data_IF_524356459161
#
_entry.id   IF_524356459161
#
_cell.length_a   1.000
_cell.length_b   1.000
_cell.length_c   1.000
_cell.angle_alpha   90.00
_cell.angle_beta   90.00
_cell.angle_gamma   90.00
#
_symmetry.space_group_name_H-M   'P 1'
#
loop_
_entity.id
_entity.type
_entity.pdbx_description
1 polymer ?
#
# COMPACT_ATOMS: atom_id res chain seq x y z
N UNK A 1 -16.41 32.76 68.71
CA UNK A 1 -17.13 33.28 67.44
C UNK A 1 -16.39 32.88 66.38
N UNK A 2 -15.04 34.38 66.44
CA UNK A 2 -14.12 34.50 65.25
C UNK A 2 -13.08 33.43 64.88
N UNK A 3 -13.16 32.30 66.25
CA UNK A 3 -11.71 31.19 66.14
C UNK A 3 -12.68 30.41 65.56
N UNK A 4 -13.60 30.09 65.79
CA UNK A 4 -14.69 29.20 65.48
C UNK A 4 -15.44 29.08 64.05
N UNK A 5 -15.01 30.53 63.67
CA UNK A 5 -15.43 30.56 61.99
C UNK A 5 -14.15 29.95 61.42
N UNK A 6 -12.90 30.84 61.72
CA UNK A 6 -11.66 30.29 60.97
C UNK A 6 -11.61 29.11 60.92
N UNK A 7 -11.49 28.11 61.92
CA UNK A 7 -11.50 26.75 62.00
C UNK A 7 -12.63 25.69 60.84
N UNK A 8 -13.71 26.59 60.96
CA UNK A 8 -15.07 25.67 60.05
C UNK A 8 -14.47 26.22 58.63
N UNK A 9 -13.87 27.39 58.09
CA UNK A 9 -13.04 27.61 56.92
C UNK A 9 -12.23 26.81 56.61
N UNK A 10 -11.01 26.83 57.60
CA UNK A 10 -9.83 26.01 57.49
C UNK A 10 -10.39 24.42 56.88
N UNK A 11 -11.08 23.77 57.57
CA UNK A 11 -11.72 22.52 57.74
C UNK A 11 -12.57 21.81 56.16
N UNK A 12 -13.38 23.29 56.04
CA UNK A 12 -14.15 23.14 55.12
C UNK A 12 -13.06 23.51 53.57
N UNK A 13 -11.71 23.64 53.75
CA UNK A 13 -10.44 24.20 52.56
C UNK A 13 -9.75 22.49 52.06
N UNK A 14 -9.51 22.00 53.44
CA UNK A 14 -8.71 20.44 53.55
C UNK A 14 -9.59 19.45 53.36
N UNK A 15 -11.13 19.72 53.54
CA UNK A 15 -12.15 18.38 52.82
C UNK A 15 -12.58 18.59 51.12
N UNK A 16 -12.39 19.94 50.96
CA UNK A 16 -12.41 20.23 49.00
C UNK A 16 -11.43 20.02 48.57
N UNK A 17 -10.08 19.79 49.54
CA UNK A 17 -9.04 19.83 48.72
C UNK A 17 -8.67 18.34 48.51
N UNK A 18 -9.10 16.95 49.89
CA UNK A 18 -9.46 15.76 49.54
C UNK A 18 -10.15 15.64 48.47
N UNK A 19 -11.31 16.18 48.29
CA UNK A 19 -12.53 15.77 47.22
C UNK A 19 -12.11 16.10 46.05
N UNK A 20 -11.19 17.28 45.66
CA UNK A 20 -10.25 17.52 44.62
C UNK A 20 -9.25 16.52 44.30
N UNK A 21 -8.45 16.09 45.03
CA UNK A 21 -7.54 15.13 44.66
C UNK A 21 -8.37 13.37 44.53
N UNK A 22 -9.17 13.16 45.31
CA UNK A 22 -9.89 12.12 44.69
C UNK A 22 -10.87 12.06 43.58
N UNK A 23 -10.88 13.51 42.77
CA UNK A 23 -11.56 13.34 41.62
C UNK A 23 -10.68 13.43 40.84
N UNK A 24 -9.72 14.24 41.31
CA UNK A 24 -7.86 13.89 40.13
C UNK A 24 -7.91 12.54 40.29
N UNK A 25 -7.72 11.51 40.89
CA UNK A 25 -7.32 10.42 41.28
C UNK A 25 -8.63 9.19 40.34
N UNK A 26 -9.39 9.72 39.99
CA UNK A 26 -10.98 8.90 39.29
C UNK A 26 -10.29 9.49 37.73
N UNK A 27 -10.01 11.20 38.02
CA UNK A 27 -9.96 11.04 36.32
C UNK A 27 -8.67 10.46 35.74
N UNK A 28 -8.17 9.77 36.34
CA UNK A 28 -6.82 9.46 35.98
C UNK A 28 -6.53 7.93 35.53
N UNK A 29 -7.42 7.03 36.08
CA UNK A 29 -8.13 5.73 36.10
C UNK A 29 -9.21 5.75 35.42
N UNK A 30 -9.77 6.65 35.07
CA UNK A 30 -11.12 6.80 34.26
C UNK A 30 -10.48 7.26 32.63
N UNK A 31 -9.24 7.84 32.44
CA UNK A 31 -8.18 8.39 31.66
C UNK A 31 -7.54 6.82 31.00
N UNK A 32 -7.06 6.34 31.79
CA UNK A 32 -6.14 5.18 31.75
C UNK A 32 -7.12 4.16 31.31
N UNK A 33 -8.05 4.04 31.56
CA UNK A 33 -9.13 3.11 31.20
C UNK A 33 -9.68 2.75 30.01
N UNK A 34 -9.77 4.51 29.86
CA UNK A 34 -10.34 5.15 28.43
C UNK A 34 -9.15 5.09 27.43
N UNK A 35 -7.72 4.91 27.79
CA UNK A 35 -6.56 4.95 26.70
C UNK A 35 -6.50 3.51 26.08
N UNK A 36 -6.64 2.31 27.52
CA UNK A 36 -7.05 0.85 27.27
C UNK A 36 -7.53 0.55 26.25
N UNK A 37 -9.01 0.85 26.20
CA UNK A 37 -10.22 0.83 25.48
C UNK A 37 -9.82 1.14 23.76
N UNK A 38 -9.24 2.44 24.24
CA UNK A 38 -8.98 3.04 22.16
C UNK A 38 -8.25 2.40 21.98
N UNK A 39 -6.76 2.20 22.33
CA UNK A 39 -5.41 0.66 21.90
C UNK A 39 -6.50 -0.17 21.28
N UNK A 40 -7.27 -1.02 22.00
CA UNK A 40 -7.86 -2.22 21.89
C UNK A 40 -8.66 -2.30 20.30
N UNK A 41 -9.29 -1.63 20.53
CA UNK A 41 -10.61 -0.83 19.16
C UNK A 41 -9.50 -0.13 17.88
N UNK A 42 -8.54 0.48 18.31
CA UNK A 42 -7.29 0.86 16.99
C UNK A 42 -6.54 -0.92 16.45
N UNK A 43 -6.24 -1.75 17.61
CA UNK A 43 -5.41 -3.18 16.76
C UNK A 43 -7.18 -3.25 16.16
N UNK A 44 -8.11 -3.78 16.86
CA UNK A 44 -8.94 -4.29 16.43
C UNK A 44 -9.71 -3.65 14.82
N UNK A 45 -9.53 -2.44 14.31
CA UNK A 45 -9.88 -1.79 13.54
C UNK A 45 -8.84 -1.87 12.29
N UNK A 46 -6.99 -2.39 12.54
CA UNK A 46 -6.07 -2.10 12.09
C UNK A 46 -6.07 -3.57 11.77
N UNK A 47 -6.47 -4.80 12.01
CA UNK A 47 -6.42 -6.11 12.35
C UNK A 47 -7.42 -6.27 10.78
N UNK A 48 -8.72 -5.76 11.27
CA UNK A 48 -10.00 -5.39 10.13
C UNK A 48 -9.70 -5.18 9.04
N UNK A 49 -8.24 -4.32 9.04
CA UNK A 49 -8.50 -3.29 7.66
C UNK A 49 -7.00 -4.28 6.67
N UNK A 50 -6.02 -4.77 7.65
CA UNK A 50 -5.25 -5.63 7.02
C UNK A 50 -6.22 -7.23 7.01
N UNK A 51 -6.92 -8.19 7.35
CA UNK A 51 -7.81 -8.79 6.49
C UNK A 51 -8.22 -8.47 5.43
N UNK A 52 -8.76 -7.31 5.87
CA UNK A 52 -9.74 -6.51 4.04
C UNK A 52 -8.92 -6.94 3.08
N UNK A 53 -8.08 -5.97 2.92
CA UNK A 53 -6.99 -5.55 2.30
C UNK A 53 -5.87 -6.84 1.50
N UNK A 54 -5.72 -7.81 2.38
CA UNK A 54 -5.15 -9.17 1.98
C UNK A 54 -6.44 -9.67 1.39
N UNK A 55 -7.30 -9.78 1.65
CA UNK A 55 -8.42 -11.05 0.62
C UNK A 55 -8.74 -9.94 -0.73
N UNK A 56 -8.59 -8.61 -0.78
CA UNK A 56 -8.58 -8.33 -1.79
C UNK A 56 -7.47 -8.27 -2.86
N UNK A 57 -6.14 -8.13 -2.11
CA UNK A 57 -5.07 -8.54 -3.07
C UNK A 57 -4.91 -9.74 -3.66
N UNK A 58 -5.40 -10.98 -2.56
CA UNK A 58 -5.52 -12.40 -3.01
C UNK A 58 -6.23 -12.54 -4.62
N UNK A 59 -7.59 -11.71 -4.41
CA UNK A 59 -8.16 -12.20 -5.47
C UNK A 59 -7.66 -11.14 -6.85
N UNK A 60 -7.03 -10.00 -7.01
CA UNK A 60 -6.61 -9.56 -7.77
C UNK A 60 -5.67 -10.27 -8.25
N UNK A 61 -4.56 -10.92 -7.31
CA UNK A 61 -3.39 -11.31 -8.00
C UNK A 61 -4.05 -12.69 -8.81
N UNK A 62 -4.97 -13.49 -8.40
CA UNK A 62 -5.85 -14.92 -8.41
C UNK A 62 -5.87 -14.57 -10.10
N UNK A 63 -6.73 -13.56 -10.14
CA UNK A 63 -7.32 -12.91 -11.19
C UNK A 63 -6.65 -12.38 -12.21
N UNK A 64 -4.93 -11.77 -12.09
CA UNK A 64 -4.09 -11.33 -13.02
C UNK A 64 -3.16 -12.64 -13.28
N UNK A 65 -3.09 -13.73 -12.61
CA UNK A 65 -2.49 -14.92 -12.77
C UNK A 65 -3.26 -15.44 -14.18
N UNK A 66 -4.59 -15.35 -14.07
CA UNK A 66 -5.55 -15.84 -15.00
C UNK A 66 -5.03 -15.20 -16.25
N UNK A 67 -5.60 -13.96 -16.46
CA UNK A 67 -5.62 -12.93 -17.62
C UNK A 67 -3.71 -13.33 -18.17
N UNK A 68 -2.80 -13.21 -17.26
CA UNK A 68 -1.64 -13.17 -17.83
C UNK A 68 -1.36 -14.81 -18.66
N UNK A 69 -1.89 -15.89 -17.39
CA UNK A 69 -1.34 -16.90 -18.60
C UNK A 69 -2.77 -17.26 -20.16
N UNK A 70 -3.64 -16.53 -20.11
CA UNK A 70 -4.17 -16.45 -21.25
C UNK A 70 -3.94 -16.10 -22.27
N UNK A 71 -3.05 -14.25 -21.84
CA UNK A 71 -2.27 -13.68 -22.55
C UNK A 71 -0.96 -14.59 -23.45
N UNK A 72 -0.29 -15.07 -22.57
CA UNK A 72 0.90 -16.44 -23.20
C UNK A 72 0.04 -17.16 -24.09
N UNK A 73 -1.17 -17.63 -23.76
CA UNK A 73 -1.59 -18.92 -24.94
C UNK A 73 -2.14 -18.02 -26.12
N UNK A 74 -2.07 -16.99 -25.87
CA UNK A 74 -3.09 -16.50 -27.23
C UNK A 74 -1.89 -15.76 -27.80
N UNK A 75 -0.79 -15.87 -27.02
CA UNK A 75 0.57 -14.93 -28.35
C UNK A 75 0.55 -16.14 -29.22
N UNK A 76 0.48 -17.54 -28.19
CA UNK A 76 1.08 -18.36 -29.10
C UNK A 76 0.89 -18.51 -30.51
N UNK A 77 -0.19 -18.10 -30.64
CA UNK A 77 -1.26 -18.09 -32.41
C UNK A 77 -0.38 -17.54 -33.11
N UNK A 78 -0.06 -18.51 -34.19
CA UNK A 78 0.72 -17.56 -35.36
C UNK A 78 0.39 -16.52 -36.13
N UNK A 79 0.94 -15.64 -36.41
CA UNK A 79 0.26 -14.24 -36.97
C UNK A 79 -0.24 -14.87 -38.24
N UNK A 80 -0.07 -15.46 -39.35
CA UNK A 80 -1.06 -16.28 -39.83
C UNK A 80 -2.38 -16.53 -40.03
N UNK A 81 -2.63 -17.03 -38.50
CA UNK A 81 -4.05 -17.65 -37.62
C UNK A 81 -4.83 -16.90 -37.03
N UNK A 82 -4.23 -15.06 -37.09
CA UNK A 82 -4.63 -14.20 -36.24
C UNK A 82 -5.75 -13.55 -36.78
N UNK A 83 -7.28 -14.31 -36.70
CA UNK A 83 -8.55 -13.76 -37.13
C UNK A 83 -8.91 -12.65 -36.55
N UNK A 84 -10.30 -12.73 -37.05
CA UNK A 84 -11.63 -12.32 -35.52
C UNK A 84 -11.56 -12.74 -34.18
N UNK A 85 -11.36 -13.93 -34.55
CA UNK A 85 -11.50 -14.97 -33.19
C UNK A 85 -10.18 -14.09 -32.10
N UNK A 86 -9.42 -13.83 -32.87
CA UNK A 86 -7.88 -13.38 -31.63
C UNK A 86 -8.40 -12.26 -31.42
N UNK A 87 -8.69 -11.22 -31.92
CA UNK A 87 -8.94 -10.01 -31.42
C UNK A 87 -10.25 -9.64 -30.79
N UNK A 88 -11.20 -10.68 -30.52
CA UNK A 88 -12.43 -10.76 -29.71
C UNK A 88 -11.78 -11.71 -28.51
N UNK A 89 -11.02 -12.52 -28.42
CA UNK A 89 -10.18 -12.85 -27.23
C UNK A 89 -9.16 -11.87 -26.60
N UNK A 90 -8.72 -11.30 -27.33
CA UNK A 90 -7.44 -10.07 -26.72
C UNK A 90 -8.27 -9.01 -25.89
N UNK A 91 -9.88 -9.11 -26.86
CA UNK A 91 -10.85 -8.01 -26.17
C UNK A 91 -11.52 -7.85 -24.65
N UNK A 92 -11.55 -9.66 -24.84
CA UNK A 92 -12.10 -10.60 -23.48
C UNK A 92 -11.18 -9.88 -22.21
N UNK A 93 -9.62 -10.68 -22.58
CA UNK A 93 -8.77 -10.32 -21.75
C UNK A 93 -8.60 -8.54 -21.56
N UNK A 94 -8.75 -7.51 -22.37
CA UNK A 94 -9.01 -6.09 -21.41
C UNK A 94 -9.84 -6.15 -20.91
N UNK A 95 -11.09 -6.58 -21.16
CA UNK A 95 -12.57 -6.39 -20.16
C UNK A 95 -11.91 -6.89 -18.64
N UNK A 96 -11.26 -8.20 -18.46
CA UNK A 96 -10.94 -9.16 -17.41
C UNK A 96 -9.50 -8.30 -17.07
N UNK A 97 -8.79 -7.56 -17.46
CA UNK A 97 -7.76 -6.75 -16.62
C UNK A 97 -8.23 -5.66 -16.04
N UNK A 98 -9.53 -4.45 -16.67
CA UNK A 98 -9.93 -3.68 -15.89
C UNK A 98 -11.57 -3.74 -14.84
N UNK A 99 -11.59 -5.18 -14.90
CA UNK A 99 -12.22 -5.73 -13.45
C UNK A 99 -11.37 -5.85 -12.27
N UNK A 100 -9.87 -6.41 -12.69
CA UNK A 100 -9.02 -5.84 -12.00
C UNK A 100 -8.31 -4.56 -11.20
N UNK A 101 -8.46 -3.82 -12.49
CA UNK A 101 -8.39 -2.54 -12.35
C UNK A 101 -9.22 -1.95 -10.71
N UNK A 102 -10.38 -1.95 -10.90
CA UNK A 102 -11.38 -1.81 -10.59
C UNK A 102 -11.37 -2.03 -9.25
N UNK A 103 -11.19 -2.93 -8.89
CA UNK A 103 -10.55 -3.63 -7.37
C UNK A 103 -9.69 -2.76 -6.72
N UNK A 104 -8.45 -2.52 -7.48
CA UNK A 104 -7.02 -1.98 -6.93
C UNK A 104 -7.54 0.08 -6.93
N UNK A 105 -8.61 0.28 -7.54
CA UNK A 105 -9.56 1.53 -7.02
C UNK A 105 -9.86 1.62 -5.76
N UNK A 106 -10.54 0.16 -5.50
CA UNK A 106 -11.18 0.19 -4.63
C UNK A 106 -9.96 0.04 -3.42
N UNK A 107 -9.26 -0.46 -3.12
CA UNK A 107 -7.83 -0.95 -2.70
C UNK A 107 -7.13 0.58 -2.33
N UNK A 108 -6.98 1.65 -3.00
CA UNK A 108 -6.11 2.67 -3.06
C UNK A 108 -7.43 3.24 -2.24
N UNK A 109 -8.51 3.75 -2.51
CA UNK A 109 -9.43 4.41 -1.62
C UNK A 109 -9.46 4.00 0.33
N UNK A 110 -9.28 2.57 0.34
CA UNK A 110 -9.12 2.49 1.82
C UNK A 110 -7.95 2.78 2.66
N UNK A 111 -7.00 2.46 1.86
CA UNK A 111 -5.64 2.96 1.94
C UNK A 111 -5.70 4.77 2.12
N UNK A 112 -6.06 4.94 1.22
CA UNK A 112 -5.79 6.90 1.37
C UNK A 112 -7.21 7.05 2.71
N UNK A 113 -7.85 6.72 2.49
CA UNK A 113 -8.63 6.90 4.06
C UNK A 113 -7.99 6.55 5.48
N UNK A 114 -7.02 5.44 5.51
CA UNK A 114 -5.84 5.21 6.53
C UNK A 114 -4.94 5.96 6.71
N UNK A 115 -4.76 6.21 5.44
CA UNK A 115 -3.37 7.83 5.33
C UNK A 115 -1.96 7.72 5.95
N UNK A 116 -1.66 6.16 6.25
CA UNK A 116 -0.19 6.19 7.10
C UNK A 116 1.00 5.80 6.27
N UNK A 117 0.68 4.57 5.51
CA UNK A 117 1.09 3.62 4.38
C UNK A 117 1.19 4.15 3.05
N UNK A 118 2.47 5.36 3.00
CA UNK A 118 3.39 5.82 1.64
C UNK A 118 3.36 4.63 0.73
N UNK A 119 4.59 4.03 1.20
CA UNK A 119 5.36 3.30 -0.28
C UNK A 119 3.95 2.08 -0.07
N UNK A 120 3.19 1.31 0.56
CA UNK A 120 2.31 0.82 0.01
C UNK A 120 1.15 1.26 -0.69
N UNK A 121 0.19 2.64 -0.14
CA UNK A 121 -0.01 3.38 -1.01
C UNK A 121 0.34 3.63 -2.66
N UNK A 122 1.77 4.02 -2.90
CA UNK A 122 2.59 4.18 -4.15
C UNK A 122 2.56 2.72 -4.98
N UNK A 123 2.89 1.84 -4.24
CA UNK A 123 2.79 0.50 -5.03
C UNK A 123 1.62 -0.01 -5.15
N UNK A 124 0.51 0.57 -4.71
CA UNK A 124 -0.81 0.34 -5.38
C UNK A 124 -1.03 1.05 -6.22
N UNK A 125 -0.60 2.25 -6.45
CA UNK A 125 -0.86 3.55 -7.31
C UNK A 125 -0.30 2.88 -8.95
N UNK A 126 0.93 2.56 -8.50
CA UNK A 126 1.87 1.82 -9.78
C UNK A 126 1.37 0.72 -10.67
N UNK A 127 0.62 -0.55 -9.58
CA UNK A 127 -0.13 -1.88 -10.14
C UNK A 127 -1.30 -1.09 -10.76
N UNK A 128 -2.16 -0.20 -10.12
CA UNK A 128 -3.14 0.43 -11.28
C UNK A 128 -2.69 0.51 -12.53
N UNK A 129 -1.90 1.43 -12.31
CA UNK A 129 -1.27 2.62 -14.03
C UNK A 129 -0.67 1.52 -14.64
N UNK A 130 -0.25 -0.25 -14.03
CA UNK A 130 0.14 -1.18 -15.04
C UNK A 130 -1.03 -1.75 -15.45
N UNK A 131 -1.92 -1.99 -14.69
CA UNK A 131 -2.92 -2.71 -15.34
C UNK A 131 -3.75 -1.93 -15.67
N UNK A 132 -4.22 -0.59 -16.20
CA UNK A 132 -4.37 0.14 -17.33
C UNK A 132 -4.17 0.53 -18.60
N UNK A 133 -2.38 0.65 -18.70
CA UNK A 133 -1.30 -0.16 -19.81
C UNK A 133 -1.93 -1.11 -20.31
N UNK A 134 -1.64 -2.20 -19.16
CA UNK A 134 -1.91 -3.91 -19.69
C UNK A 134 -3.43 -3.74 -20.84
N UNK A 135 -4.86 -3.17 -20.41
CA UNK A 135 -5.83 -3.25 -20.46
C UNK A 135 -5.89 -2.72 -21.67
N UNK A 136 -4.94 -1.36 -21.98
CA UNK A 136 -5.42 -0.45 -23.65
C UNK A 136 -4.65 -1.62 -24.69
N UNK A 137 -3.20 -2.25 -24.18
CA UNK A 137 -3.23 -3.04 -24.81
C UNK A 137 -3.47 -4.24 -25.58
N UNK A 138 -4.13 -4.92 -24.33
CA UNK A 138 -4.82 -5.84 -24.70
C UNK A 138 -6.22 -5.48 -25.57
N UNK A 139 -6.50 -4.19 -25.58
CA UNK A 139 -7.99 -3.86 -26.42
C UNK A 139 -7.73 -3.34 -27.68
N UNK A 140 -5.77 -2.81 -28.44
CA UNK A 140 -5.41 -3.03 -28.84
C UNK A 140 -4.93 -4.58 -30.15
N UNK A 141 -5.18 -5.11 -29.09
CA UNK A 141 -5.07 -6.98 -29.65
C UNK A 141 -3.07 -6.56 -29.60
N UNK A 142 -2.07 -6.51 -28.59
CA UNK A 142 -1.11 -6.31 -28.21
C UNK A 142 -0.93 -7.25 -27.18
N UNK A 143 -0.14 -8.21 -27.60
CA UNK A 143 -0.39 -9.56 -26.95
C UNK A 143 0.99 -10.38 -25.93
N UNK A 144 2.09 -9.07 -26.84
CA UNK A 144 3.27 -9.37 -26.99
C UNK A 144 4.13 -9.41 -25.98
N UNK A 145 5.66 -9.25 -25.50
CA UNK A 145 6.24 -8.74 -24.58
C UNK A 145 6.12 -8.32 -23.36
N UNK A 146 5.84 -7.28 -24.09
CA UNK A 146 5.50 -6.17 -23.25
C UNK A 146 4.51 -5.98 -22.39
N UNK A 147 3.00 -6.33 -23.14
CA UNK A 147 2.01 -7.05 -22.14
C UNK A 147 2.22 -7.88 -21.08
N UNK A 148 3.31 -8.91 -21.36
CA UNK A 148 3.57 -9.79 -20.57
C UNK A 148 4.04 -9.46 -19.12
N UNK A 149 5.59 -8.66 -19.93
CA UNK A 149 6.12 -8.19 -18.83
C UNK A 149 5.40 -7.48 -17.68
N UNK A 150 4.60 -6.81 -18.25
CA UNK A 150 3.74 -5.91 -17.21
C UNK A 150 2.64 -6.28 -16.44
N UNK A 151 2.57 -7.84 -16.81
CA UNK A 151 1.19 -8.75 -16.30
C UNK A 151 1.84 -9.31 -14.95
N UNK A 152 3.52 -9.75 -15.43
CA UNK A 152 4.18 -10.67 -14.63
C UNK A 152 5.07 -9.70 -13.36
N UNK A 153 5.03 -7.98 -13.61
CA UNK A 153 4.99 -7.21 -12.73
C UNK A 153 4.03 -7.27 -11.99
N UNK A 154 2.98 -6.66 -12.16
CA UNK A 154 1.86 -6.54 -11.41
C UNK A 154 1.63 -8.03 -10.83
N UNK A 155 1.56 -9.05 -11.25
CA UNK A 155 1.44 -10.43 -10.39
C UNK A 155 3.26 -10.46 -9.00
N UNK A 156 3.79 -9.92 -9.31
CA UNK A 156 5.31 -10.08 -8.25
C UNK A 156 4.62 -8.59 -7.00
N UNK A 157 4.25 -8.00 -7.62
CA UNK A 157 4.31 -6.75 -6.86
C UNK A 157 2.63 -6.96 -5.81
N UNK A 158 1.28 -7.59 -6.37
CA UNK A 158 0.78 -8.22 -5.56
C UNK A 158 1.11 -9.47 -4.53
N UNK A 159 2.26 -10.19 -5.01
CA UNK A 159 2.44 -11.10 -4.04
C UNK A 159 3.44 -10.46 -3.14
N UNK A 160 4.24 -9.77 -3.37
CA UNK A 160 4.99 -8.57 -2.21
C UNK A 160 4.06 -8.28 -1.23
N UNK A 161 2.51 -7.65 -1.51
CA UNK A 161 1.98 -6.87 -1.11
C UNK A 161 1.09 -7.65 -0.18
N UNK A 162 0.81 -8.47 -0.60
CA UNK A 162 0.43 -10.04 0.13
C UNK A 162 0.95 -10.62 1.57
N UNK A 163 2.22 -10.67 1.25
CA UNK A 163 3.22 -11.33 1.73
C UNK A 163 3.46 -10.23 2.89
N UNK A 164 3.65 -8.93 2.96
CA UNK A 164 3.84 -7.85 3.56
C UNK A 164 2.17 -7.16 4.89
N UNK A 165 1.39 -7.55 4.49
CA UNK A 165 0.13 -7.56 5.05
C UNK A 165 0.02 -8.82 5.76
N UNK A 166 0.47 -10.17 5.41
CA UNK A 166 0.88 -11.00 6.37
C UNK A 166 1.26 -11.33 7.41
N UNK A 167 2.73 -10.70 7.19
CA UNK A 167 3.21 -10.59 8.54
C UNK A 167 3.42 -9.14 9.01
N UNK A 168 2.20 -8.30 8.95
CA UNK A 168 1.64 -7.49 9.86
C UNK A 168 0.92 -7.83 10.98
N UNK A 169 -0.04 -9.00 10.05
CA UNK A 169 -1.55 -9.12 10.87
C UNK A 169 -0.48 -10.31 12.33
N UNK A 170 0.49 -11.00 11.67
CA UNK A 170 1.19 -11.67 11.91
C UNK A 170 1.82 -10.72 13.82
N UNK A 171 2.33 -9.42 13.01
CA UNK A 171 3.11 -9.31 14.01
C UNK A 171 2.01 -8.33 14.89
N UNK A 172 0.85 -7.54 14.72
CA UNK A 172 -0.02 -7.16 15.55
C UNK A 172 -0.96 -8.72 16.23
N UNK A 173 -1.23 -9.77 16.23
CA UNK A 173 -1.49 -11.04 16.86
C UNK A 173 -0.21 -11.34 18.13
N UNK A 174 1.16 -11.06 17.67
CA UNK A 174 2.19 -11.22 18.75
C UNK A 174 2.05 -10.31 19.35
N UNK A 175 2.06 -9.17 18.91
CA UNK A 175 2.07 -8.29 19.72
C UNK A 175 0.81 -8.02 21.15
N UNK A 176 -0.31 -8.49 20.70
CA UNK A 176 -1.26 -8.79 21.92
C UNK A 176 -1.14 -10.04 22.57
N UNK A 177 -0.08 -10.83 22.54
CA UNK A 177 0.41 -11.34 23.56
C UNK A 177 0.81 -11.03 24.68
N UNK A 178 2.35 -9.83 24.08
CA UNK A 178 3.41 -8.92 25.26
C UNK A 178 2.50 -8.13 26.24
N UNK A 179 3.13 -7.96 27.41
CA UNK A 179 2.84 -7.03 28.11
C UNK A 179 3.18 -5.70 27.54
N UNK A 180 2.89 -4.79 27.82
CA UNK A 180 2.68 -2.89 27.17
C UNK A 180 3.86 -2.61 27.82
N UNK A 181 5.36 -2.30 26.96
CA UNK A 181 6.61 -2.20 27.00
C UNK A 181 6.33 -0.06 28.06
N UNK A 182 7.31 -0.49 29.43
CA UNK A 182 7.03 1.06 30.11
C UNK A 182 7.76 2.18 29.14
N UNK A 183 6.51 2.92 28.66
CA UNK A 183 6.63 4.05 28.07
C UNK A 183 5.49 5.16 27.93
N UNK A 184 5.75 6.63 27.62
CA UNK A 184 4.33 7.35 27.35
C UNK A 184 4.09 7.08 25.76
N UNK A 185 3.29 6.57 25.99
CA UNK A 185 1.77 6.29 24.60
C UNK A 185 2.63 7.20 23.23
N UNK A 186 2.48 6.57 22.37
CA UNK A 186 2.81 7.25 20.73
C UNK A 186 1.65 8.27 20.93
N UNK A 187 2.01 9.25 20.01
CA UNK A 187 0.42 10.33 19.88
C UNK A 187 -0.91 9.77 18.93
N UNK A 188 -1.84 9.84 19.45
CA UNK A 188 -3.02 9.66 18.97
C UNK A 188 -2.76 9.94 17.13
N UNK A 189 -2.98 8.93 16.84
CA UNK A 189 -3.36 8.84 15.06
C UNK A 189 -1.82 8.32 14.26
N UNK A 190 -0.91 7.55 14.52
CA UNK A 190 0.62 7.23 13.96
C UNK A 190 0.71 6.13 13.61
N UNK A 191 -0.11 5.17 13.66
CA UNK A 191 0.14 3.54 13.66
C UNK A 191 0.08 3.22 12.28
N UNK A 192 1.15 3.11 11.75
CA UNK A 192 0.67 2.33 10.52
C UNK A 192 0.45 1.02 10.08
N UNK A 193 -0.51 0.94 9.09
CA UNK A 193 -1.19 -0.49 8.82
C UNK A 193 0.67 -1.49 9.06
N UNK A 194 1.80 -1.55 8.37
CA UNK A 194 2.62 -2.09 7.75
C UNK A 194 4.19 -0.99 8.60
N UNK A 195 5.09 -1.97 9.56
CA UNK A 195 6.13 -1.50 9.81
C UNK A 195 7.03 -0.56 9.00
N UNK A 196 8.00 0.41 9.57
CA UNK A 196 8.56 1.26 8.57
C UNK A 196 9.58 0.16 7.50
N UNK A 197 10.07 -1.16 8.27
CA UNK A 197 10.87 -1.71 7.75
C UNK A 197 10.56 -2.26 6.58
N UNK A 198 9.15 -2.81 6.69
CA UNK A 198 8.01 -3.32 5.45
C UNK A 198 8.25 -2.15 4.13
N UNK A 199 8.07 -0.82 4.67
CA UNK A 199 7.56 0.64 4.01
C UNK A 199 8.86 0.59 2.94
N UNK A 200 10.26 0.40 3.67
CA UNK A 200 11.56 0.43 3.39
C UNK A 200 11.53 -0.65 2.15
N UNK A 201 11.61 -1.98 3.15
CA UNK A 201 11.17 -2.79 1.34
C UNK A 201 10.59 -2.58 0.14
N UNK A 202 9.69 -2.19 0.41
CA UNK A 202 8.11 -1.93 -0.67
C UNK A 202 9.55 -0.53 -1.55
N UNK A 203 9.90 0.56 -1.28
CA UNK A 203 10.68 0.96 -1.34
C UNK A 203 11.73 0.87 -2.72
N UNK A 204 12.42 -0.37 -1.58
CA UNK A 204 13.60 -0.82 -2.54
C UNK A 204 13.18 -1.66 -3.62
N UNK A 205 11.92 -2.60 -3.49
CA UNK A 205 11.53 -3.44 -4.42
C UNK A 205 10.70 -2.55 -5.64
N UNK A 206 9.97 -1.08 -5.57
CA UNK A 206 9.86 -0.43 -6.22
C UNK A 206 11.17 -0.01 -7.18
N UNK A 207 12.73 0.77 -6.23
CA UNK A 207 13.47 0.66 -7.00
C UNK A 207 14.20 -0.19 -7.97
N UNK A 208 13.96 -1.64 -7.92
CA UNK A 208 14.25 -2.80 -8.07
C UNK A 208 14.21 -3.12 -9.40
N UNK A 209 12.68 -2.79 -9.53
CA UNK A 209 11.47 -3.22 -10.33
C UNK A 209 11.84 -1.93 -11.55
N UNK A 210 12.03 -0.95 -11.27
CA UNK A 210 12.39 0.17 -12.70
C UNK A 210 13.79 -0.21 -13.05
N UNK A 211 14.95 -0.73 -11.92
CA UNK A 211 16.45 -1.25 -12.50
C UNK A 211 16.25 -2.11 -13.47
N UNK A 212 15.30 -2.71 -13.17
CA UNK A 212 14.92 -4.57 -14.04
C UNK A 212 14.71 -4.04 -15.36
N UNK A 213 13.44 -3.08 -15.01
CA UNK A 213 12.51 -2.51 -16.36
C UNK A 213 13.83 -1.56 -17.20
N UNK A 214 14.25 -1.20 -17.12
CA UNK A 214 15.64 -0.13 -17.59
C UNK A 214 16.24 -0.85 -18.53
N UNK A 215 16.61 -1.91 -17.30
CA UNK A 215 17.39 -2.87 -18.39
C UNK A 215 17.16 -3.72 -19.41
N UNK A 216 15.84 -4.27 -18.94
CA UNK A 216 15.09 -4.92 -20.22
C UNK A 216 14.78 -4.19 -21.55
N UNK A 217 14.22 -2.98 -21.04
CA UNK A 217 14.23 -1.84 -22.13
C UNK A 217 15.56 -1.55 -23.22
N UNK A 218 16.55 -1.43 -22.39
CA UNK A 218 17.41 -1.31 -23.27
C UNK A 218 18.05 -1.98 -23.74
N UNK A 219 17.89 -3.57 -23.97
CA UNK A 219 17.73 -5.04 -24.69
C UNK A 219 17.19 -4.71 -25.87
N UNK A 220 15.67 -3.76 -25.28
CA UNK A 220 15.23 -3.75 -27.09
C UNK A 220 15.38 -2.16 -28.14
N UNK A 221 16.43 -1.74 -27.30
CA UNK A 221 17.41 -1.00 -28.66
C UNK A 221 18.16 -1.47 -29.15
N UNK A 222 18.43 -0.64 -30.70
CA UNK A 222 19.38 -1.40 -31.59
C UNK A 222 21.05 -1.46 -31.06
N UNK A 223 20.78 -0.67 -30.45
CA UNK A 223 22.81 -0.91 -29.64
C UNK A 223 21.99 -1.16 -27.81
N UNK A 224 22.76 -2.05 -27.24
CA UNK A 224 22.20 -1.96 -25.72
C UNK A 224 22.97 -0.95 -24.78
N UNK A 225 24.39 -0.37 -25.28
CA UNK A 225 25.54 0.38 -25.35
C UNK A 225 25.01 1.82 -25.20
N UNK A 226 24.31 2.05 -25.84
CA UNK A 226 23.86 3.15 -26.94
C UNK A 226 23.06 4.12 -25.59
N UNK A 227 23.78 4.70 -24.95
CA UNK A 227 23.51 5.76 -23.14
C UNK A 227 22.44 6.80 -23.89
N UNK A 228 22.23 6.69 -24.94
CA UNK A 228 20.83 7.72 -25.87
C UNK A 228 19.95 7.13 -27.26
N UNK A 229 20.38 6.10 -26.63
CA UNK A 229 19.37 5.05 -27.40
C UNK A 229 17.95 5.25 -27.70
N UNK A 230 17.91 6.04 -29.37
CA UNK A 230 16.42 6.64 -29.09
C UNK A 230 15.47 5.68 -29.32
N UNK A 231 14.59 4.91 -29.03
CA UNK A 231 13.23 4.05 -28.73
C UNK A 231 12.61 4.90 -30.57
N UNK A 232 12.66 3.84 -31.17
CA UNK A 232 11.83 4.22 -32.18
C UNK A 232 10.56 3.74 -32.78
N UNK A 233 10.05 3.15 -31.37
CA UNK A 233 9.00 2.49 -31.55
C UNK A 233 7.63 3.33 -30.33
N UNK A 234 6.47 3.98 -30.66
CA UNK A 234 5.80 4.89 -29.56
C UNK A 234 5.34 3.77 -28.68
N UNK A 235 5.55 2.90 -28.24
CA UNK A 235 5.55 1.81 -27.26
C UNK A 235 6.32 1.51 -26.70
N UNK A 236 7.41 1.85 -26.72
CA UNK A 236 8.59 1.77 -26.11
C UNK A 236 9.50 2.90 -25.82
N UNK A 237 9.29 4.59 -26.65
CA UNK A 237 8.99 5.58 -26.12
C UNK A 237 8.08 6.08 -25.07
N UNK A 238 7.06 5.13 -25.43
CA UNK A 238 6.18 5.58 -23.71
C UNK A 238 6.28 4.68 -22.63
N UNK A 239 6.64 3.52 -22.81
CA UNK A 239 7.49 2.87 -21.39
C UNK A 239 8.46 3.06 -20.93
N UNK A 240 9.36 3.73 -21.72
CA UNK A 240 10.43 4.45 -21.25
C UNK A 240 9.84 5.72 -20.17
N UNK A 241 9.13 6.80 -20.99
CA UNK A 241 8.89 7.58 -20.44
C UNK A 241 7.53 7.65 -19.12
N UNK A 242 7.43 6.27 -19.12
CA UNK A 242 6.73 5.53 -17.65
C UNK A 242 7.56 5.25 -16.67
N UNK A 243 8.44 4.76 -16.95
CA UNK A 243 9.65 4.41 -15.80
C UNK A 243 10.34 5.69 -15.27
N UNK A 244 10.46 7.01 -16.43
CA UNK A 244 11.07 8.11 -15.47
C UNK A 244 10.17 8.98 -14.70
N UNK A 245 8.91 8.79 -14.98
CA UNK A 245 7.91 8.93 -13.89
C UNK A 245 8.28 8.17 -12.52
N UNK A 246 8.34 7.05 -12.66
CA UNK A 246 8.16 6.36 -11.40
C UNK A 246 9.57 6.07 -10.89
N UNK A 247 10.83 6.82 -11.35
CA UNK A 247 11.85 6.75 -10.92
C UNK A 247 11.40 8.04 -10.00
N UNK A 248 11.31 9.42 -10.81
CA UNK A 248 10.78 10.80 -10.02
C UNK A 248 10.06 10.66 -8.50
N UNK A 249 8.76 9.87 -8.83
CA UNK A 249 7.97 9.48 -7.39
C UNK A 249 8.53 8.87 -6.63
N UNK A 250 9.16 7.51 -7.23
CA UNK A 250 10.10 7.29 -5.71
C UNK A 250 11.16 7.64 -4.93
N UNK A 251 12.01 8.90 -5.74
CA UNK A 251 12.47 9.92 -5.17
C UNK A 251 12.09 11.19 -4.32
N UNK A 252 10.45 11.12 -4.69
CA UNK A 252 9.85 11.99 -4.13
C UNK A 252 9.30 11.51 -2.59
N UNK A 253 9.16 10.13 -2.75
CA UNK A 253 8.95 9.46 -1.39
C UNK A 253 9.66 9.02 -0.59
N UNK A 254 10.88 8.98 -1.33
CA UNK A 254 11.92 8.17 -0.47
C UNK A 254 12.41 9.75 0.86
N UNK A 255 12.46 10.75 -0.19
CA UNK A 255 12.64 12.22 0.40
C UNK A 255 11.33 12.82 1.43
N UNK A 256 10.20 12.45 1.02
CA UNK A 256 9.22 12.74 2.20
C UNK A 256 9.60 11.85 3.13
N UNK A 257 9.58 10.85 2.95
CA UNK A 257 9.79 9.81 4.21
C UNK A 257 11.11 10.49 5.40
N UNK A 258 12.21 10.65 4.78
CA UNK A 258 13.52 11.31 4.89
C UNK A 258 13.46 12.32 5.89
N UNK A 259 12.75 13.31 5.06
CA UNK A 259 12.08 14.73 5.83
C UNK A 259 11.33 14.53 6.68
N UNK A 260 10.16 13.83 7.01
CA UNK A 260 9.54 13.60 8.36
C UNK A 260 7.88 14.33 7.60
N UNK A 261 7.99 14.37 6.40
CA UNK A 261 6.44 15.60 5.69
C UNK A 261 5.63 14.62 5.59
N UNK A 262 5.35 12.77 6.25
CA UNK A 262 4.48 11.99 6.36
C UNK A 262 3.91 11.55 7.60
N UNK A 263 4.42 12.55 8.40
CA UNK A 263 3.43 13.09 9.56
C UNK A 263 3.40 14.04 9.68
#
# INVERSE_FOLDING_TARGET
MREAQRKLEEAKRDEAAKAQEEAKEELIKAKAELEEILRQLREEEIARTLALLESRFRKMWEAQVQVYETTMRLDQIPDSDRGREFAIRSNNLSGDQRKILVEADKALLLLREEGSSIAFTESVEQIRDEMEYVSERLANVKVDFLTQESEEEIIATLEEMIEALQQAQKELEDSDSKPPPPGPPPPPGEDPLVDQLAELRMIRSLQKRVYTRTKRYARMLKSELDEVGQAETDDLVKALFNLSRREDRIREIVRDIHLGRNK
#
